data_IF_096964248095
#
_entry.id   IF_096964248095
#
_cell.length_a   1.000
_cell.length_b   1.000
_cell.length_c   1.000
_cell.angle_alpha   90.00
_cell.angle_beta   90.00
_cell.angle_gamma   90.00
#
_symmetry.space_group_name_H-M   'P 1'
#
loop_
_entity.id
_entity.type
_entity.pdbx_description
1 polymer ?
#
# COMPACT_ATOMS: atom_id res chain seq x y z
N UNK A 1 17.03 -16.68 27.69
CA UNK A 1 16.23 -17.68 26.40
C UNK A 1 16.43 -16.85 25.26
N UNK A 2 17.08 -17.13 24.34
CA UNK A 2 17.33 -16.52 23.14
C UNK A 2 16.12 -17.02 21.95
N UNK A 3 15.63 -16.01 21.08
CA UNK A 3 14.68 -16.43 20.31
C UNK A 3 15.60 -16.71 19.09
N UNK A 4 15.52 -17.83 18.26
CA UNK A 4 15.74 -18.10 17.14
C UNK A 4 15.54 -17.19 16.09
N UNK A 5 15.87 -15.83 15.34
CA UNK A 5 15.91 -15.59 14.16
C UNK A 5 16.10 -15.85 13.13
N UNK A 6 14.89 -16.04 12.17
CA UNK A 6 15.53 -16.12 10.81
C UNK A 6 14.70 -14.88 10.40
N UNK A 7 15.79 -14.69 9.35
CA UNK A 7 16.12 -13.28 8.79
C UNK A 7 15.91 -13.46 6.94
N UNK A 8 15.04 -12.47 6.42
CA UNK A 8 15.28 -12.64 4.65
C UNK A 8 15.40 -11.33 4.57
N UNK A 9 16.53 -11.12 4.01
CA UNK A 9 17.38 -9.70 3.45
C UNK A 9 16.79 -9.24 1.50
N UNK A 10 16.00 -8.51 1.74
CA UNK A 10 15.52 -8.20 0.16
C UNK A 10 15.84 -6.92 -0.28
N UNK A 11 16.17 -6.68 -1.72
CA UNK A 11 17.21 -5.59 -1.95
C UNK A 11 16.36 -5.05 -2.54
N UNK A 12 15.99 -3.51 -2.77
CA UNK A 12 15.26 -2.41 -3.58
C UNK A 12 16.05 -1.54 -4.01
N UNK A 13 15.84 -1.42 -5.15
CA UNK A 13 16.50 -0.03 -6.02
C UNK A 13 15.60 1.40 -5.73
N UNK A 14 14.22 1.04 -5.72
CA UNK A 14 14.12 2.66 -5.44
C UNK A 14 12.82 2.21 -4.60
N UNK A 15 12.37 3.82 -4.45
CA UNK A 15 11.05 3.69 -3.29
C UNK A 15 9.99 2.78 -3.81
N UNK A 16 9.38 2.99 -5.26
CA UNK A 16 8.22 2.08 -5.86
C UNK A 16 8.50 0.72 -5.43
N UNK A 17 9.61 0.43 -5.61
CA UNK A 17 10.04 -0.94 -5.56
C UNK A 17 9.66 -1.05 -4.06
N UNK A 18 10.26 -0.61 -3.12
CA UNK A 18 10.26 -0.85 -1.59
C UNK A 18 8.94 -1.18 -1.05
N UNK A 19 7.59 0.30 -1.95
CA UNK A 19 6.86 0.39 -1.45
C UNK A 19 5.27 -0.89 -1.73
N UNK A 20 6.31 -1.66 -3.24
CA UNK A 20 5.71 -2.82 -3.86
C UNK A 20 5.61 -3.68 -2.87
N UNK A 21 6.85 -4.43 -2.36
CA UNK A 21 7.20 -5.36 -1.58
C UNK A 21 6.15 -5.21 -0.40
N UNK A 22 6.28 -3.86 0.12
CA UNK A 22 5.48 -3.58 1.94
C UNK A 22 4.27 -4.12 1.33
N UNK A 23 3.82 -3.28 0.70
CA UNK A 23 2.03 -3.84 0.06
C UNK A 23 1.98 -5.00 -0.14
N UNK A 24 2.68 -5.71 -1.02
CA UNK A 24 2.21 -7.24 -1.24
C UNK A 24 2.56 -8.06 0.28
N UNK A 25 3.45 -7.97 1.01
CA UNK A 25 3.65 -8.79 2.18
C UNK A 25 2.75 -8.47 2.89
N UNK A 26 2.29 -7.12 3.56
CA UNK A 26 1.24 -6.81 3.64
C UNK A 26 -0.68 -7.09 3.45
N UNK A 27 -0.69 -7.29 2.40
CA UNK A 27 -1.37 -7.84 1.72
C UNK A 27 -1.90 -9.34 1.87
N UNK A 28 -0.86 -9.92 1.30
CA UNK A 28 -0.51 -11.39 1.63
C UNK A 28 -0.97 -11.66 3.41
N UNK A 29 -0.23 -11.02 4.09
CA UNK A 29 -0.26 -11.60 5.72
C UNK A 29 -1.88 -11.13 6.43
N UNK A 30 -2.40 -9.94 5.89
CA UNK A 30 -3.42 -9.00 6.54
C UNK A 30 -4.73 -9.05 5.68
N UNK A 31 -4.84 -9.90 4.30
CA UNK A 31 -5.96 -9.96 4.12
C UNK A 31 -6.31 -11.38 3.15
N UNK A 32 -7.31 -11.44 3.94
CA UNK A 32 -8.00 -13.12 2.73
C UNK A 32 -7.34 -13.27 1.21
N UNK A 33 -7.53 -14.77 0.45
CA UNK A 33 -7.77 -14.74 -0.79
C UNK A 33 -8.48 -13.83 -1.91
N UNK A 34 -9.74 -13.34 -1.29
CA UNK A 34 -10.94 -12.71 -2.17
C UNK A 34 -10.25 -11.34 -1.77
N UNK A 35 -9.88 -10.92 -0.83
CA UNK A 35 -9.52 -9.15 -0.59
C UNK A 35 -7.77 -8.83 -0.69
N UNK A 36 -7.08 -9.91 -1.37
CA UNK A 36 -5.83 -9.65 -1.90
C UNK A 36 -5.79 -8.39 -2.61
N UNK A 37 -4.68 -7.62 -2.81
CA UNK A 37 -4.67 -6.16 -3.47
C UNK A 37 -4.51 -7.00 -5.26
N UNK A 38 -4.72 -6.62 -6.60
CA UNK A 38 -4.03 -6.88 -7.42
C UNK A 38 -3.62 -6.21 -8.40
N UNK A 39 -2.51 -6.90 -8.68
CA UNK A 39 -1.79 -5.57 -9.58
C UNK A 39 -1.79 -4.22 -10.21
N UNK A 40 -3.11 -4.39 -10.66
CA UNK A 40 -3.02 -3.19 -10.96
C UNK A 40 -4.36 -1.65 -10.12
N UNK A 41 -4.00 -2.44 -8.87
CA UNK A 41 -4.98 -1.82 -7.99
C UNK A 41 -3.74 -1.56 -7.33
N UNK A 42 -2.49 -2.10 -7.07
CA UNK A 42 -1.39 -1.97 -6.11
C UNK A 42 -0.22 -0.64 -6.74
N UNK A 43 -0.45 -0.87 -7.93
CA UNK A 43 0.13 0.32 -8.95
C UNK A 43 -0.38 1.34 -9.03
N UNK A 44 -1.94 1.51 -8.55
CA UNK A 44 -2.58 2.73 -8.26
C UNK A 44 -2.54 3.27 -6.65
N UNK A 45 -2.59 2.29 -5.82
CA UNK A 45 -2.38 2.55 -4.45
C UNK A 45 -0.77 3.03 -3.94
N UNK A 46 0.31 2.48 -5.09
CA UNK A 46 1.35 3.04 -4.97
C UNK A 46 1.85 4.52 -5.05
N UNK A 47 0.86 5.37 -6.34
CA UNK A 47 0.60 6.33 -6.22
C UNK A 47 0.19 7.15 -5.44
N UNK A 48 -0.69 6.69 -4.31
CA UNK A 48 -1.06 7.46 -3.37
C UNK A 48 -0.76 7.40 -2.51
N UNK A 49 0.13 6.41 -2.23
CA UNK A 49 1.04 6.30 -0.47
C UNK A 49 2.32 6.96 -0.79
N UNK A 50 2.57 7.32 -1.82
CA UNK A 50 3.98 8.51 -2.22
C UNK A 50 3.77 10.01 -2.64
N UNK A 51 2.57 10.24 -3.42
CA UNK A 51 2.11 11.64 -3.53
C UNK A 51 1.24 11.83 -2.72
N UNK A 52 0.50 11.05 -1.97
CA UNK A 52 -0.79 11.93 -1.29
C UNK A 52 -2.00 11.19 -1.91
N UNK A 53 -3.00 11.17 -1.93
CA UNK A 53 -4.75 11.30 -2.80
C UNK A 53 -5.35 12.43 -3.09
N UNK A 54 -4.67 13.29 -4.30
CA UNK A 54 -5.05 14.15 -5.11
C UNK A 54 -5.76 14.19 -6.10
N UNK A 55 -5.87 15.01 -6.89
CA UNK A 55 -6.10 15.10 -8.16
C UNK A 55 -4.89 15.22 -8.99
N UNK A 56 -3.99 15.80 -8.75
CA UNK A 56 -2.59 16.03 -9.01
C UNK A 56 -2.05 14.46 -9.03
N UNK A 57 -2.02 13.92 -8.36
CA UNK A 57 -1.35 12.47 -8.11
C UNK A 57 -2.38 11.11 -9.06
N UNK A 58 -3.78 11.58 -9.16
CA UNK A 58 -4.50 10.85 -9.99
C UNK A 58 -4.02 11.28 -11.45
N UNK A 59 -3.66 12.40 -12.08
CA UNK A 59 -2.99 12.74 -13.40
C UNK A 59 -1.37 12.18 -13.11
N UNK A 60 -0.78 11.94 -12.76
CA UNK A 60 0.40 11.25 -12.51
C UNK A 60 0.41 10.06 -13.04
N UNK A 61 -0.72 9.26 -12.29
CA UNK A 61 -1.39 8.15 -12.81
C UNK A 61 -1.35 7.86 -14.35
N UNK A 62 -2.55 8.44 -14.75
CA UNK A 62 -3.03 9.02 -15.64
C UNK A 62 -1.82 8.62 -17.56
N UNK A 63 -0.41 9.96 -16.89
CA UNK A 63 0.01 10.19 -18.10
C UNK A 63 1.32 8.65 -17.90
N UNK A 64 1.85 8.54 -16.80
CA UNK A 64 2.73 7.31 -16.37
C UNK A 64 2.00 5.96 -16.11
N UNK A 65 1.03 5.88 -16.38
CA UNK A 65 0.68 4.08 -16.58
C UNK A 65 -0.41 4.15 -17.18
N UNK A 66 -0.95 5.21 -18.09
CA UNK A 66 -1.64 5.24 -19.59
C UNK A 66 -2.55 4.75 -18.94
N UNK A 67 -2.82 5.31 -17.57
CA UNK A 67 -4.65 4.59 -16.91
C UNK A 67 -5.72 5.68 -17.48
N UNK A 68 -7.13 5.33 -17.73
CA UNK A 68 -7.97 6.39 -17.73
C UNK A 68 -8.67 6.14 -16.58
N UNK A 69 -9.50 7.36 -16.56
CA UNK A 69 -10.25 7.67 -15.02
C UNK A 69 -11.37 6.31 -14.64
N UNK A 70 -11.80 5.60 -15.73
CA UNK A 70 -12.76 4.17 -15.56
C UNK A 70 -11.98 3.13 -14.51
N UNK A 71 -10.64 3.24 -14.85
CA UNK A 71 -9.62 1.97 -14.30
C UNK A 71 -8.78 2.57 -13.07
N UNK A 72 -8.84 3.54 -13.31
CA UNK A 72 -8.67 4.61 -11.94
C UNK A 72 -9.84 4.89 -10.50
N UNK A 73 -11.28 4.78 -10.83
CA UNK A 73 -12.12 4.81 -10.62
C UNK A 73 -12.38 3.16 -9.63
N UNK A 74 -12.36 2.35 -10.71
CA UNK A 74 -12.43 0.87 -10.66
C UNK A 74 -11.79 0.34 -9.58
N UNK A 75 -10.50 0.76 -9.95
CA UNK A 75 -8.93 0.57 -8.61
C UNK A 75 -9.86 1.26 -7.31
N UNK A 76 -10.03 2.64 -7.11
CA UNK A 76 -10.74 2.90 -5.91
C UNK A 76 -11.67 2.46 -5.30
N UNK A 77 -12.34 2.28 -6.12
CA UNK A 77 -13.77 1.58 -5.32
C UNK A 77 -13.05 0.13 -5.21
N UNK A 78 -12.05 -0.68 -5.93
CA UNK A 78 -11.62 -1.74 -5.16
C UNK A 78 -10.94 -1.74 -3.83
N UNK A 79 -9.94 -1.16 -4.11
CA UNK A 79 -9.09 -0.68 -2.72
C UNK A 79 -10.06 0.09 -1.36
N UNK A 80 -10.74 0.90 -1.59
CA UNK A 80 -12.18 0.86 -1.07
C UNK A 80 -12.87 -0.19 -0.45
N UNK A 81 -13.37 -1.22 -0.79
CA UNK A 81 -14.19 -2.47 -0.38
C UNK A 81 -13.36 -3.48 0.68
N UNK A 82 -11.90 -3.33 -0.22
CA UNK A 82 -10.73 -3.91 0.38
C UNK A 82 -10.33 -3.47 1.85
N UNK A 83 -10.49 -2.27 2.22
CA UNK A 83 -9.84 -1.41 3.39
C UNK A 83 -8.43 -1.00 3.26
N UNK A 84 -7.97 -0.63 1.92
CA UNK A 84 -6.69 -0.05 1.67
C UNK A 84 -6.79 1.47 1.37
N UNK A 85 -7.88 1.86 1.46
CA UNK A 85 -8.33 3.09 1.37
C UNK A 85 -9.40 3.60 2.14
N UNK A 86 -10.26 4.88 3.09
CA UNK A 86 -10.52 5.04 3.95
C UNK A 86 -11.35 6.30 3.42
N UNK A 87 -12.80 6.23 3.21
CA UNK A 87 -13.45 7.62 3.00
C UNK A 87 -13.07 8.89 4.38
N UNK A 88 -13.27 9.98 4.35
CA UNK A 88 -12.61 11.31 5.22
C UNK A 88 -14.13 11.53 5.93
N UNK A 89 -14.03 11.34 7.26
CA UNK A 89 -15.26 11.42 8.19
C UNK A 89 -15.64 12.79 7.68
N UNK A 90 -14.94 14.34 7.68
CA UNK A 90 -15.37 15.02 7.39
C UNK A 90 -15.85 15.99 6.34
N UNK A 91 -15.73 15.17 5.46
CA UNK A 91 -15.87 15.66 3.41
C UNK A 91 -15.76 14.26 3.40
N UNK A 92 -17.00 13.79 2.51
CA UNK A 92 -17.77 12.52 1.94
C UNK A 92 -17.16 12.22 1.02
N UNK A 93 -16.16 12.98 0.21
CA UNK A 93 -15.56 13.46 -1.45
C UNK A 93 -13.82 12.98 -0.98
N UNK A 94 -13.31 13.01 -0.09
CA UNK A 94 -11.87 13.15 0.11
C UNK A 94 -11.57 11.39 0.47
N UNK A 95 -11.11 10.69 -0.12
CA UNK A 95 -10.30 9.03 0.37
C UNK A 95 -8.68 9.73 1.03
N UNK A 96 -8.28 8.81 1.55
CA UNK A 96 -6.47 8.93 1.97
C UNK A 96 -6.79 7.06 2.22
N UNK A 97 -5.22 6.76 2.28
CA UNK A 97 -4.58 5.71 2.35
C UNK A 97 -5.12 5.59 3.86
N UNK A 98 -5.38 3.85 3.92
CA UNK A 98 -5.28 3.41 5.55
C UNK A 98 -4.13 4.02 6.18
N UNK A 99 -4.50 4.46 7.55
CA UNK A 99 -3.29 5.25 8.58
C UNK A 99 -2.13 3.67 8.89
N UNK A 100 -2.35 2.76 8.90
CA UNK A 100 -1.77 1.53 9.44
C UNK A 100 -0.26 1.30 8.04
N UNK A 101 -0.84 1.81 7.24
CA UNK A 101 -0.17 1.46 5.89
C UNK A 101 0.25 2.54 5.60
N UNK A 102 0.13 3.61 5.60
CA UNK A 102 0.71 4.71 5.47
C UNK A 102 1.88 4.90 6.21
N UNK A 103 1.71 4.58 7.94
CA UNK A 103 2.84 4.84 8.66
C UNK A 103 3.36 4.00 8.44
N UNK A 104 3.53 2.54 7.76
CA UNK A 104 4.04 1.71 7.67
C UNK A 104 5.54 1.65 6.58
N UNK A 105 4.58 2.43 5.30
CA UNK A 105 5.83 2.54 4.61
C UNK A 105 6.67 3.87 4.94
N UNK A 106 5.82 4.86 6.02
CA UNK A 106 6.98 6.20 6.21
C UNK A 106 7.64 5.93 6.67
N UNK A 107 7.70 4.47 7.79
CA UNK A 107 8.54 4.27 8.34
C UNK A 107 9.95 4.02 7.83
N UNK A 108 10.04 3.20 7.02
CA UNK A 108 10.41 2.62 5.83
C UNK A 108 11.24 3.75 4.99
N UNK A 109 10.40 4.21 5.01
CA UNK A 109 10.97 5.61 3.79
C UNK A 109 12.11 6.51 4.45
N UNK A 110 11.67 6.91 5.80
CA UNK A 110 12.11 8.17 6.41
C UNK A 110 13.64 7.71 7.31
N UNK A 111 13.56 6.04 7.78
CA UNK A 111 14.32 5.46 8.12
C UNK A 111 15.17 4.25 7.96
N UNK A 112 16.22 3.91 7.50
CA UNK A 112 17.15 2.82 6.73
C UNK A 112 17.07 2.11 8.01
N UNK A 113 17.19 1.96 8.84
CA UNK A 113 17.35 0.64 9.85
C UNK A 113 16.24 0.29 10.55
N UNK A 114 15.18 0.22 9.16
CA UNK A 114 13.76 -0.36 10.25
C UNK A 114 13.52 -1.99 9.45
N UNK A 115 13.03 -2.51 10.56
CA UNK A 115 12.57 -4.02 10.05
C UNK A 115 11.24 -3.70 10.40
N UNK A 116 10.68 -5.07 9.20
CA UNK A 116 9.34 -5.50 8.93
C UNK A 116 9.45 -6.80 9.74
N UNK A 117 8.78 -7.18 11.17
CA UNK A 117 9.09 -8.55 11.36
C UNK A 117 7.63 -9.33 11.45
N UNK A 118 7.41 -10.13 11.42
CA UNK A 118 6.36 -11.16 10.73
C UNK A 118 6.21 -12.25 12.64
N UNK A 119 5.16 -11.94 13.35
CA UNK A 119 5.16 -12.94 13.99
C UNK A 119 3.71 -13.83 14.02
N UNK A 120 4.04 -15.07 13.93
CA UNK A 120 2.64 -16.00 14.09
C UNK A 120 2.41 -16.15 15.50
N UNK A 121 1.39 -16.39 15.50
CA UNK A 121 0.47 -16.70 16.54
C UNK A 121 -0.62 -17.82 16.50
N UNK A 122 -0.53 -18.80 17.85
CA UNK A 122 -1.53 -19.85 17.61
C UNK A 122 -2.64 -19.26 18.13
N UNK A 123 -3.67 -19.30 17.70
CA UNK A 123 -5.25 -19.20 17.94
C UNK A 123 -5.62 -20.02 19.18
#
# INVERSE_FOLDING_TARGET
>A
MSIPLYKSKTKYKHEVELVDRIISIYSTIKKDKKNQILPFEKEILIYYILNGFSKETKEIIKTEKKKNNSQIDTANCNLRRKGFLIKGNKNQKISYVKEEIQEMVDSFLNNKNQFYVIQFEKK
#
